data_IF_595735120345
#
_entry.id   IF_595735120345
#
_cell.length_a   1.000
_cell.length_b   1.000
_cell.length_c   1.000
_cell.angle_alpha   90.00
_cell.angle_beta   90.00
_cell.angle_gamma   90.00
#
_symmetry.space_group_name_H-M   'P 1'
#
loop_
_entity.id
_entity.type
_entity.pdbx_description
1 polymer ?
#
# COMPACT_ATOMS: atom_id res chain seq x y z
N UNK A 1 13.71 -12.87 5.24
CA UNK A 1 12.15 -12.74 4.70
C UNK A 1 11.91 -14.15 4.64
N UNK A 2 10.49 -14.92 5.01
CA UNK A 2 10.35 -16.12 4.32
C UNK A 2 9.92 -16.07 3.54
N UNK A 3 9.96 -16.27 2.17
CA UNK A 3 9.08 -16.43 0.76
C UNK A 3 8.62 -17.65 0.62
N UNK A 4 7.02 -17.42 0.37
CA UNK A 4 6.47 -19.10 0.08
C UNK A 4 5.40 -18.39 -1.30
N UNK A 5 5.86 -19.75 -2.20
CA UNK A 5 5.53 -19.31 -3.16
C UNK A 5 3.98 -20.54 -3.43
N UNK A 6 3.15 -19.81 -3.94
CA UNK A 6 1.77 -20.01 -3.89
C UNK A 6 1.26 -20.51 -5.51
N UNK A 7 0.49 -21.16 -5.51
CA UNK A 7 0.02 -21.60 -7.20
C UNK A 7 -1.90 -21.92 -7.19
N UNK A 8 -2.36 -22.06 -6.07
CA UNK A 8 -3.94 -22.06 -6.07
C UNK A 8 -4.20 -20.73 -4.80
N UNK A 9 -5.38 -21.05 -4.87
CA UNK A 9 -6.56 -19.91 -3.37
C UNK A 9 -5.98 -20.84 -2.54
N UNK A 10 -6.19 -22.09 -2.57
CA UNK A 10 -6.56 -23.70 -1.55
C UNK A 10 -5.19 -23.13 -0.87
N UNK A 11 -3.86 -23.23 -1.66
CA UNK A 11 -2.52 -22.79 -1.23
C UNK A 11 -2.43 -22.20 0.21
N UNK A 12 -2.88 -20.54 -0.79
CA UNK A 12 -3.32 -19.73 -0.07
C UNK A 12 -3.54 -19.52 1.32
N UNK A 13 -4.77 -19.91 1.31
CA UNK A 13 -5.74 -20.37 2.97
C UNK A 13 -5.15 -21.30 3.65
N UNK A 14 -4.54 -22.47 3.28
CA UNK A 14 -3.45 -23.31 4.08
C UNK A 14 -2.39 -22.56 4.52
N UNK A 15 -1.44 -21.22 4.21
CA UNK A 15 -0.52 -20.91 4.77
C UNK A 15 -1.30 -19.81 5.45
N UNK A 16 -2.28 -18.93 5.43
CA UNK A 16 -3.19 -18.04 5.99
C UNK A 16 -3.35 -19.04 7.63
N UNK A 17 -3.61 -20.09 7.48
CA UNK A 17 -3.80 -21.05 8.81
C UNK A 17 -2.85 -20.98 9.59
N UNK A 18 -1.38 -20.87 8.86
CA UNK A 18 -0.47 -21.40 9.26
C UNK A 18 0.71 -19.85 10.15
N UNK A 19 -0.08 -18.56 9.51
CA UNK A 19 0.27 -17.62 9.68
C UNK A 19 0.38 -17.02 11.20
N UNK A 20 0.96 -16.53 12.27
CA UNK A 20 1.29 -16.44 13.28
C UNK A 20 -0.15 -14.94 13.42
N UNK A 21 -1.06 -14.47 14.49
CA UNK A 21 -1.97 -13.55 14.57
C UNK A 21 -1.32 -12.55 14.57
N UNK A 22 -0.08 -12.35 15.06
CA UNK A 22 0.28 -11.29 15.29
C UNK A 22 0.57 -10.26 13.63
N UNK A 23 0.49 -11.31 12.37
CA UNK A 23 0.76 -10.63 10.91
C UNK A 23 -0.40 -10.29 10.73
N UNK A 24 -1.01 -9.58 11.13
CA UNK A 24 -2.47 -9.10 11.22
C UNK A 24 -3.00 -8.26 10.03
N UNK A 25 -1.83 -7.22 9.05
CA UNK A 25 -2.17 -6.52 8.65
C UNK A 25 -1.01 -7.08 6.80
N UNK A 26 -1.88 -6.85 5.55
CA UNK A 26 -1.43 -7.48 4.75
C UNK A 26 -1.55 -6.29 3.24
N UNK A 27 -0.68 -6.52 2.26
CA UNK A 27 -0.85 -5.97 1.30
C UNK A 27 -0.33 -6.53 -0.04
N UNK A 28 -1.34 -6.52 -1.29
CA UNK A 28 -1.40 -6.97 -2.82
C UNK A 28 -0.77 -6.13 -3.16
N UNK A 29 -0.06 -6.59 -3.79
CA UNK A 29 1.27 -6.37 -5.65
C UNK A 29 0.76 -6.88 -6.03
N UNK A 30 0.53 -6.42 -7.82
CA UNK A 30 0.40 -7.18 -9.11
C UNK A 30 1.51 -7.42 -9.38
N UNK A 31 2.76 -6.65 -9.30
CA UNK A 31 4.09 -7.24 -9.59
C UNK A 31 5.27 -7.04 -7.99
N UNK A 32 6.14 -7.59 -7.94
CA UNK A 32 6.86 -8.14 -6.81
C UNK A 32 8.20 -6.92 -7.32
N UNK A 33 7.36 -5.93 -6.40
CA UNK A 33 8.48 -4.54 -6.25
C UNK A 33 8.78 -4.40 -5.22
N UNK A 34 9.80 -3.39 -4.89
CA UNK A 34 9.94 -2.89 -3.40
C UNK A 34 8.26 -2.08 -2.77
N UNK A 35 8.53 -2.44 -1.52
CA UNK A 35 7.39 -2.36 -1.06
C UNK A 35 7.31 -0.61 -0.53
N UNK A 36 7.58 0.43 -1.45
CA UNK A 36 7.45 1.79 -1.26
C UNK A 36 6.29 2.33 -1.77
N UNK A 37 6.39 3.93 -1.17
CA UNK A 37 4.73 4.60 -1.64
C UNK A 37 5.08 4.89 -3.14
N UNK A 38 4.22 5.03 -4.05
CA UNK A 38 4.01 5.46 -4.86
C UNK A 38 5.01 6.72 -5.22
N UNK A 39 4.92 7.91 -4.53
CA UNK A 39 5.88 9.19 -4.47
C UNK A 39 7.20 8.79 -4.02
N UNK A 40 7.56 7.74 -3.54
CA UNK A 40 9.44 6.94 -3.40
C UNK A 40 9.76 6.29 -4.39
N UNK A 41 8.66 5.75 -5.30
CA UNK A 41 9.40 4.88 -5.95
C UNK A 41 10.87 5.12 -7.27
N UNK A 42 11.62 4.25 -7.28
CA UNK A 42 12.33 4.34 -8.07
C UNK A 42 12.02 4.19 -10.04
N UNK A 43 12.91 5.08 -10.78
CA UNK A 43 12.41 4.54 -12.04
C UNK A 43 13.83 2.84 -12.24
N UNK A 44 13.75 2.66 -14.19
CA UNK A 44 14.52 1.51 -14.42
C UNK A 44 15.63 2.17 -14.33
N UNK A 45 16.53 3.91 -14.27
CA UNK A 45 17.33 4.23 -14.23
C UNK A 45 17.94 4.20 -13.07
N UNK A 46 17.27 3.66 -11.91
CA UNK A 46 17.48 4.07 -10.31
C UNK A 46 17.04 5.51 -9.96
N UNK A 47 16.40 6.34 -10.87
CA UNK A 47 16.50 7.78 -10.44
C UNK A 47 15.01 7.86 -9.87
N UNK A 48 14.70 8.58 -8.31
CA UNK A 48 13.65 8.54 -7.92
C UNK A 48 12.31 9.25 -8.79
N UNK A 49 11.31 8.80 -9.14
CA UNK A 49 10.08 9.15 -10.35
C UNK A 49 9.19 10.66 -9.90
N UNK A 50 9.67 10.84 -8.32
CA UNK A 50 9.45 12.42 -8.35
C UNK A 50 10.22 12.72 -6.69
N UNK A 51 10.35 14.23 -7.75
CA UNK A 51 11.20 15.12 -6.47
C UNK A 51 10.06 15.42 -5.39
N UNK A 52 10.62 16.00 -4.63
CA UNK A 52 10.08 16.32 -3.38
C UNK A 52 9.26 17.10 -3.10
N UNK A 53 9.62 18.34 -3.94
CA UNK A 53 8.90 19.49 -4.56
C UNK A 53 7.69 19.23 -5.87
N UNK A 54 7.80 18.09 -6.59
CA UNK A 54 6.87 17.81 -7.27
C UNK A 54 5.73 17.22 -6.52
N UNK A 55 5.86 16.22 -5.77
CA UNK A 55 5.10 15.57 -4.48
C UNK A 55 3.85 16.34 -3.52
N UNK A 56 4.72 17.12 -3.60
CA UNK A 56 4.40 18.50 -2.74
C UNK A 56 3.65 18.96 -3.72
N UNK A 57 3.99 19.82 -4.39
CA UNK A 57 2.84 20.20 -6.05
C UNK A 57 1.73 19.43 -6.55
N UNK A 58 1.89 18.03 -6.37
CA UNK A 58 0.17 17.48 -6.48
C UNK A 58 -0.65 17.77 -5.86
N UNK A 59 -0.11 17.31 -4.32
CA UNK A 59 -1.10 17.78 -3.05
C UNK A 59 -1.61 18.76 -2.44
N UNK A 60 -0.52 19.90 -2.98
CA UNK A 60 -1.78 21.23 -3.42
C UNK A 60 -2.15 21.24 -4.45
N UNK A 61 -1.99 21.16 -5.72
CA UNK A 61 -3.06 21.09 -6.72
C UNK A 61 -4.52 19.90 -6.46
N UNK A 62 -4.13 18.62 -5.54
CA UNK A 62 -5.26 18.37 -5.02
C UNK A 62 -6.22 18.95 -4.15
N UNK A 63 -5.27 19.67 -3.19
CA UNK A 63 -6.18 20.59 -2.31
C UNK A 63 -6.96 21.55 -3.06
N UNK A 64 -6.31 22.45 -3.92
CA UNK A 64 -7.33 23.34 -4.41
C UNK A 64 -8.40 22.88 -5.36
N UNK A 65 -8.41 21.86 -6.36
CA UNK A 65 -9.29 21.09 -7.10
C UNK A 65 -10.31 19.89 -6.52
N UNK A 66 -10.08 19.81 -5.28
CA UNK A 66 -10.82 18.75 -4.36
C UNK A 66 -12.25 19.01 -4.00
N UNK A 67 -12.04 20.62 -3.47
CA UNK A 67 -13.30 20.82 -3.02
C UNK A 67 -15.11 20.14 -3.55
N UNK A 68 -14.84 19.99 -4.73
CA UNK A 68 -16.13 19.38 -5.84
C UNK A 68 -16.66 18.20 -4.53
N UNK A 69 -15.28 17.38 -4.75
CA UNK A 69 -15.32 15.57 -4.36
C UNK A 69 -15.40 15.48 -2.80
N UNK A 70 -15.33 16.67 -2.14
CA UNK A 70 -15.55 16.32 -0.74
C UNK A 70 -17.09 16.35 0.23
N UNK A 71 -17.38 15.95 1.14
CA UNK A 71 -18.24 15.91 1.35
C UNK A 71 -18.68 17.29 1.99
N UNK A 72 -20.00 17.94 1.51
CA UNK A 72 -20.24 19.34 2.34
C UNK A 72 -20.07 19.35 3.51
N UNK A 73 -19.37 20.12 4.49
CA UNK A 73 -18.98 20.39 5.81
C UNK A 73 -17.87 19.85 6.59
N UNK A 74 -17.02 18.74 5.65
CA UNK A 74 -16.08 18.44 5.82
C UNK A 74 -14.39 19.78 6.11
N UNK A 75 -14.42 20.21 6.95
CA UNK A 75 -12.61 20.71 7.27
C UNK A 75 -11.88 19.64 7.46
N UNK A 76 -10.68 19.10 6.14
CA UNK A 76 -9.85 18.18 7.02
C UNK A 76 -8.62 19.30 7.47
N UNK A 77 -8.33 19.44 8.63
CA UNK A 77 -7.53 20.13 9.01
C UNK A 77 -5.53 19.41 9.33
N UNK A 78 -5.75 18.18 9.13
CA UNK A 78 -4.55 17.46 8.84
C UNK A 78 -4.06 17.28 7.79
N UNK A 79 -2.55 17.53 7.40
CA UNK A 79 -2.29 17.05 6.29
C UNK A 79 -1.88 15.63 6.02
N UNK A 80 -1.82 14.78 7.13
CA UNK A 80 -2.27 13.13 6.63
C UNK A 80 -3.59 12.68 6.56
N UNK A 81 -4.45 13.29 6.28
CA UNK A 81 -5.83 13.27 6.04
C UNK A 81 -6.14 13.47 4.56
N UNK A 82 -5.47 14.74 4.01
CA UNK A 82 -5.26 15.38 2.91
C UNK A 82 -4.71 14.00 1.73
N UNK A 83 -3.45 13.58 2.71
CA UNK A 83 -2.74 12.47 1.75
C UNK A 83 -3.52 11.13 1.59
N UNK A 84 -4.51 10.58 2.46
CA UNK A 84 -5.28 9.36 2.29
C UNK A 84 -6.36 9.42 1.36
N UNK A 85 -7.30 11.10 1.45
CA UNK A 85 -7.60 11.17 0.64
C UNK A 85 -7.41 10.90 -0.88
N UNK A 86 -6.08 11.75 -1.00
CA UNK A 86 -5.96 12.28 -1.87
C UNK A 86 -5.03 10.70 -3.21
N UNK A 87 -4.44 9.92 -1.88
CA UNK A 87 -4.27 8.52 -2.51
C UNK A 87 -5.64 8.17 -2.85
N UNK A 88 -6.69 8.00 -2.62
CA UNK A 88 -7.91 7.10 -3.04
C UNK A 88 -8.45 7.88 -4.57
N UNK A 89 -7.99 9.07 -4.79
CA UNK A 89 -7.97 9.88 -6.56
C UNK A 89 -6.31 9.48 -7.04
N UNK A 90 -5.82 8.10 -6.88
CA UNK A 90 -4.30 8.04 -7.68
C UNK A 90 -3.12 9.31 -7.35
N UNK A 91 -3.63 9.99 -6.53
CA UNK A 91 -2.70 11.19 -6.54
C UNK A 91 -0.88 10.07 -5.65
N UNK A 92 0.40 10.72 -6.02
CA UNK A 92 1.17 9.74 -5.41
C UNK A 92 1.57 10.32 -4.17
N UNK A 93 0.81 9.85 -2.95
CA UNK A 93 1.68 9.82 -1.42
C UNK A 93 3.13 9.40 -0.85
N UNK A 94 3.50 9.77 0.17
CA UNK A 94 4.04 8.88 0.93
C UNK A 94 3.91 7.92 1.61
N UNK A 95 2.67 7.41 2.00
CA UNK A 95 1.75 6.62 2.36
C UNK A 95 1.77 5.30 1.89
N UNK A 96 1.58 4.63 2.39
CA UNK A 96 1.98 3.25 1.87
C UNK A 96 -0.30 1.96 2.32
N UNK A 97 -0.81 1.24 1.91
CA UNK A 97 -1.86 1.50 2.77
C UNK A 97 -1.67 -0.39 2.62
N UNK A 98 -2.27 -1.43 4.15
CA UNK A 98 -2.35 -2.05 4.40
C UNK A 98 -3.85 -2.43 4.42
N UNK A 99 -4.10 -3.61 4.32
CA UNK A 99 -5.54 -4.24 4.78
C UNK A 99 -5.68 -5.17 5.65
N UNK A 100 -6.62 -5.06 6.83
CA UNK A 100 -6.73 -6.38 7.89
C UNK A 100 -7.64 -7.84 6.90
N UNK A 101 -7.73 -7.69 5.78
CA UNK A 101 -8.35 -8.63 5.33
C UNK A 101 -7.29 -9.21 4.09
N UNK A 102 -6.36 -10.38 4.33
CA UNK A 102 -5.93 -11.18 3.54
C UNK A 102 -6.25 -11.36 2.25
N UNK A 103 -7.48 -12.28 2.06
CA UNK A 103 -8.36 -12.60 0.75
C UNK A 103 -8.53 -11.47 0.03
N UNK A 104 -8.57 -9.54 0.26
CA UNK A 104 -9.09 -8.33 -0.56
C UNK A 104 -7.33 -8.05 -0.32
N UNK A 105 -6.28 -8.41 0.33
CA UNK A 105 -4.75 -8.74 -0.25
C UNK A 105 -4.67 -9.32 -1.26
N UNK A 106 -5.00 -10.39 -1.35
CA UNK A 106 -5.02 -11.44 -2.24
C UNK A 106 -5.65 -11.09 -3.98
N UNK A 107 -6.78 -10.24 -3.70
CA UNK A 107 -7.52 -9.90 -4.68
C UNK A 107 -7.00 -8.57 -5.61
N UNK A 108 -5.96 -7.49 -4.88
CA UNK A 108 -5.09 -6.61 -5.47
C UNK A 108 -4.60 -7.32 -5.80
N UNK A 109 -3.49 -8.45 -5.63
CA UNK A 109 -1.98 -9.33 -6.17
C UNK A 109 -2.58 -9.51 -7.60
N UNK A 110 -3.96 -9.77 -7.35
CA UNK A 110 -4.24 -10.95 -8.76
C UNK A 110 -4.68 -9.70 -10.08
N UNK A 111 -5.17 -8.93 -9.32
CA UNK A 111 -5.97 -7.74 -10.10
C UNK A 111 -5.87 -8.07 -11.88
N UNK A 112 -4.39 -7.25 -11.73
CA UNK A 112 -4.12 -7.53 -13.31
C UNK A 112 -3.21 -8.64 -13.67
N UNK A 113 -4.01 -9.98 -13.68
CA UNK A 113 -2.88 -11.49 -13.85
C UNK A 113 -3.71 -11.72 -15.18
N UNK A 114 -4.41 -11.33 -15.88
CA UNK A 114 -4.95 -11.89 -17.17
C UNK A 114 -4.51 -10.46 -18.45
N UNK A 115 -3.97 -9.48 -17.75
CA UNK A 115 -3.30 -8.24 -18.80
C UNK A 115 -2.48 -8.92 -19.72
N UNK A 116 -2.71 -8.36 -20.90
CA UNK A 116 -1.31 -8.92 -21.96
C UNK A 116 -0.28 -8.61 -21.73
N UNK A 117 0.42 -8.10 -21.31
CA UNK A 117 1.75 -7.30 -20.35
C UNK A 117 2.51 -7.36 -19.23
N UNK A 118 1.52 -8.41 -18.85
CA UNK A 118 2.15 -9.05 -17.30
C UNK A 118 2.17 -10.24 -17.09
N UNK A 119 2.09 -11.62 -18.41
CA UNK A 119 2.32 -12.45 -17.92
C UNK A 119 3.52 -13.35 -17.53
N UNK A 120 4.57 -12.78 -17.83
CA UNK A 120 5.95 -13.07 -16.47
C UNK A 120 6.13 -12.57 -15.07
N UNK A 121 5.44 -11.83 -15.02
CA UNK A 121 5.06 -11.01 -13.84
C UNK A 121 4.96 -11.58 -12.57
N UNK A 122 5.44 -12.01 -11.44
CA UNK A 122 5.11 -12.25 -10.12
C UNK A 122 4.14 -11.42 -9.36
N UNK A 123 2.79 -11.62 -8.91
CA UNK A 123 2.09 -10.86 -8.10
C UNK A 123 2.67 -11.15 -6.46
N UNK A 124 2.26 -10.25 -5.38
CA UNK A 124 2.75 -10.62 -4.12
C UNK A 124 2.03 -10.67 -3.04
N UNK A 125 2.10 -11.24 -2.41
CA UNK A 125 1.35 -10.19 -0.98
C UNK A 125 1.93 -10.05 0.08
N UNK A 126 2.11 -8.88 0.64
CA UNK A 126 3.16 -8.51 1.61
C UNK A 126 2.72 -8.90 3.10
N UNK A 127 3.13 -9.37 3.98
CA UNK A 127 2.40 -9.29 5.59
C UNK A 127 3.17 -8.76 6.23
N UNK A 128 2.24 -7.82 6.94
CA UNK A 128 2.99 -7.13 8.39
C UNK A 128 2.65 -7.11 9.74
N UNK A 129 3.61 -7.53 10.36
CA UNK A 129 3.50 -7.30 11.96
C UNK A 129 3.55 -5.68 12.39
N UNK A 130 2.71 -5.32 12.82
CA UNK A 130 2.31 -3.97 12.76
C UNK A 130 3.31 -3.67 14.47
N UNK A 131 3.22 -4.78 15.86
CA UNK A 131 3.40 -4.50 16.44
C UNK A 131 5.28 -4.23 16.81
N UNK A 132 5.60 -5.10 15.74
CA UNK A 132 6.91 -5.31 15.54
C UNK A 132 7.74 -3.88 14.74
N UNK A 133 6.98 -3.78 14.03
CA UNK A 133 7.34 -2.06 13.06
C UNK A 133 7.16 -1.51 13.83
N UNK A 134 6.11 -0.96 15.31
CA UNK A 134 6.42 -0.11 15.92
C UNK A 134 7.61 -0.22 17.26
N UNK A 135 7.47 -1.43 17.20
CA UNK A 135 8.96 -1.45 18.56
C UNK A 135 9.85 -0.99 17.67
N UNK A 136 9.94 -1.32 16.33
CA UNK A 136 11.47 -1.02 15.59
C UNK A 136 11.54 0.58 15.34
N UNK A 137 10.54 1.25 15.08
CA UNK A 137 10.46 2.76 14.55
C UNK A 137 10.51 3.56 15.62
N UNK A 138 9.38 3.12 16.97
CA UNK A 138 8.69 4.01 17.62
C UNK A 138 9.05 3.56 19.32
N UNK A 139 9.58 2.40 19.56
CA UNK A 139 10.11 1.59 20.57
C UNK A 139 8.84 1.46 21.27
N UNK A 140 7.55 1.25 20.62
CA UNK A 140 5.77 1.33 21.13
C UNK A 140 5.85 0.15 20.61
N UNK A 141 4.84 -1.01 21.44
CA UNK A 141 4.27 -2.26 20.90
C UNK A 141 3.00 -1.69 20.77
N UNK A 142 1.65 -0.62 20.92
CA UNK A 142 0.48 -0.29 20.94
C UNK A 142 0.00 -0.43 19.09
N UNK A 143 -0.98 -0.24 18.73
CA UNK A 143 -2.07 -0.14 17.76
C UNK A 143 -3.26 0.69 17.92
N UNK A 144 -3.00 1.50 17.99
CA UNK A 144 -3.70 2.70 17.78
C UNK A 144 -5.19 2.73 16.84
N UNK A 145 -6.30 2.09 16.90
CA UNK A 145 -7.38 1.57 16.24
C UNK A 145 -8.41 2.61 16.36
#
# INVERSE_FOLDING_TARGET
MDEIIIHSVQEYINVLEKIPLDFCLSRGQSLDKKLLPTALRFDEDNKRLYSKSKVNCFLEDYKINSAIYMPQGQELKNEYEWMVYAQHFGVPTQLLDFTYSHIISLMFAVEKAFSENDMDKKAVVWFLNPKKLNEYSMNRTEIIN
#
